data_IF_197297438390
#
_entry.id   IF_197297438390
#
_cell.length_a   1.000
_cell.length_b   1.000
_cell.length_c   1.000
_cell.angle_alpha   90.00
_cell.angle_beta   90.00
_cell.angle_gamma   90.00
#
_symmetry.space_group_name_H-M   'P 1'
#
loop_
_entity.id
_entity.type
_entity.pdbx_description
1 polymer ?
#
# COMPACT_ATOMS: atom_id res chain seq x y z
N UNK A 1 -5.17 10.84 30.52
CA UNK A 1 -4.06 10.59 29.67
C UNK A 1 -4.48 10.02 28.53
N UNK A 2 -4.27 10.50 27.63
CA UNK A 2 -4.44 10.03 26.03
C UNK A 2 -2.78 8.83 25.87
N UNK A 3 -3.42 7.96 26.04
CA UNK A 3 -2.61 6.92 24.94
C UNK A 3 -1.93 7.56 23.95
N UNK A 4 -1.14 8.74 23.62
CA UNK A 4 -0.85 8.54 21.95
C UNK A 4 -0.58 6.72 21.80
N UNK A 5 -1.60 7.20 20.51
CA UNK A 5 -1.38 5.76 19.41
C UNK A 5 -0.19 5.96 19.03
N UNK A 6 0.80 4.81 19.32
CA UNK A 6 2.19 4.83 18.59
C UNK A 6 2.08 4.75 17.32
N UNK A 7 1.36 5.75 15.95
CA UNK A 7 1.99 5.84 15.02
C UNK A 7 3.14 5.76 14.79
N UNK A 8 4.33 4.78 14.70
CA UNK A 8 5.62 5.21 14.11
C UNK A 8 4.98 6.13 12.90
N UNK A 9 5.14 7.19 12.42
CA UNK A 9 5.27 7.84 11.02
C UNK A 9 5.73 7.37 10.27
N UNK A 10 4.83 6.35 8.90
CA UNK A 10 5.41 5.59 7.98
C UNK A 10 6.60 6.65 7.52
N UNK A 11 7.65 5.88 8.23
CA UNK A 11 9.29 6.67 7.40
C UNK A 11 9.36 7.27 5.88
N UNK A 12 9.61 8.38 5.71
CA UNK A 12 9.84 8.59 4.75
C UNK A 12 10.46 7.48 3.30
N UNK A 13 11.25 6.79 4.17
CA UNK A 13 11.77 5.66 3.42
C UNK A 13 10.43 4.72 2.89
N UNK A 14 9.92 4.27 3.68
CA UNK A 14 8.33 3.58 3.06
C UNK A 14 7.54 4.47 2.16
N UNK A 15 7.32 5.19 2.22
CA UNK A 15 6.65 5.66 1.42
C UNK A 15 6.84 6.08 0.02
N UNK A 16 8.39 5.76 0.14
CA UNK A 16 9.51 6.58 -1.16
C UNK A 16 9.28 5.24 -1.79
N UNK A 17 9.65 3.82 -1.09
CA UNK A 17 9.50 2.38 -1.31
C UNK A 17 8.17 2.20 -2.33
N UNK A 18 7.34 2.59 -1.84
CA UNK A 18 5.74 2.30 -2.20
C UNK A 18 5.38 3.70 -3.36
N UNK A 19 5.86 4.11 -3.28
CA UNK A 19 5.60 5.28 -4.64
C UNK A 19 6.77 4.88 -5.78
N UNK A 20 8.12 4.60 -5.54
CA UNK A 20 8.84 3.73 -6.50
C UNK A 20 8.42 2.68 -7.11
N UNK A 21 8.00 1.55 -6.48
CA UNK A 21 6.69 0.47 -6.79
C UNK A 21 5.61 0.84 -7.76
N UNK A 22 4.52 1.74 -7.33
CA UNK A 22 3.53 2.08 -8.15
C UNK A 22 3.71 2.78 -9.57
N UNK A 23 5.25 3.90 -9.19
CA UNK A 23 5.29 3.73 -10.57
C UNK A 23 6.37 2.93 -11.88
N UNK A 24 6.74 2.27 -11.04
CA UNK A 24 7.27 0.91 -12.04
C UNK A 24 5.92 0.57 -12.42
N UNK A 25 5.21 -0.11 -11.56
CA UNK A 25 3.79 -0.78 -11.90
C UNK A 25 3.29 -0.07 -13.25
N UNK A 26 3.42 0.90 -13.25
CA UNK A 26 2.00 2.17 -13.84
C UNK A 26 3.44 2.21 -15.13
N UNK A 27 4.36 2.76 -15.10
CA UNK A 27 5.09 3.15 -16.40
C UNK A 27 5.52 1.23 -17.40
N UNK A 28 4.95 0.29 -16.10
CA UNK A 28 5.34 -1.38 -17.27
C UNK A 28 3.90 -1.24 -17.47
N UNK A 29 2.67 -1.47 -17.07
CA UNK A 29 1.46 -2.00 -17.19
C UNK A 29 1.67 -3.18 -16.54
N UNK A 30 1.71 -3.59 -15.20
CA UNK A 30 2.15 -4.69 -14.71
C UNK A 30 1.14 -4.62 -13.92
N UNK A 31 0.81 -6.15 -14.70
CA UNK A 31 -0.58 -6.89 -13.86
C UNK A 31 -0.03 -6.89 -12.03
N UNK A 32 -0.87 -6.89 -11.18
CA UNK A 32 -0.67 -7.18 -9.93
C UNK A 32 -1.82 -7.12 -9.18
N UNK A 33 -1.68 -8.14 -8.21
CA UNK A 33 -2.63 -8.45 -7.01
C UNK A 33 -2.71 -7.23 -5.95
N UNK A 34 -4.17 -7.40 -5.62
CA UNK A 34 -4.03 -6.50 -4.28
C UNK A 34 -4.21 -6.99 -3.54
N UNK A 35 -3.76 -6.76 -2.15
CA UNK A 35 -3.42 -7.51 -1.10
C UNK A 35 -3.78 -6.21 -0.08
N UNK A 36 -5.00 -6.81 0.92
CA UNK A 36 -5.26 -5.76 2.23
C UNK A 36 -4.86 -5.70 3.13
N UNK A 37 -3.85 -5.51 3.68
CA UNK A 37 -2.98 -6.07 5.19
C UNK A 37 -3.62 -5.09 6.02
N UNK A 38 -4.64 -6.07 7.37
CA UNK A 38 -5.33 -5.73 8.36
C UNK A 38 -3.76 -5.34 9.24
N UNK A 39 -2.92 -4.02 9.69
CA UNK A 39 -2.02 -3.66 10.52
C UNK A 39 -3.03 -3.96 11.68
N UNK A 40 -2.47 -4.98 12.59
CA UNK A 40 -3.24 -4.98 13.50
C UNK A 40 -1.82 -4.58 14.67
N UNK A 41 -1.63 -3.62 15.24
CA UNK A 41 -1.37 -2.46 16.19
C UNK A 41 -0.63 -3.72 17.27
N UNK A 42 -1.28 -4.67 17.95
CA UNK A 42 -1.42 -5.23 18.92
C UNK A 42 -1.31 -6.63 17.91
N UNK A 43 0.25 -7.27 18.70
CA UNK A 43 0.36 -8.69 17.28
C UNK A 43 -0.98 -9.84 17.89
N UNK A 44 -1.40 -10.74 17.26
CA UNK A 44 -1.95 -11.65 17.58
C UNK A 44 -1.17 -12.43 18.58
N UNK A 45 -1.33 -12.74 19.72
CA UNK A 45 -1.07 -13.41 20.75
C UNK A 45 -0.32 -14.89 20.29
N UNK A 46 -0.92 -14.84 19.01
CA UNK A 46 -0.63 -16.01 18.03
C UNK A 46 -0.44 -15.76 16.59
N UNK A 47 0.69 -15.61 16.13
CA UNK A 47 1.06 -15.20 14.84
C UNK A 47 -0.16 -15.67 13.24
N UNK A 48 -0.82 -14.48 12.96
CA UNK A 48 -0.97 -14.59 11.68
C UNK A 48 -1.69 -12.80 10.92
N UNK A 49 -1.02 -12.57 10.31
CA UNK A 49 -1.44 -11.67 9.36
C UNK A 49 -2.55 -11.46 8.56
N UNK A 50 -3.83 -11.35 9.00
CA UNK A 50 -4.89 -11.22 8.31
C UNK A 50 -5.24 -10.24 7.35
N UNK A 51 -4.95 -10.57 5.85
CA UNK A 51 -4.78 -10.09 4.90
C UNK A 51 -6.26 -10.37 4.13
N UNK A 52 -7.07 -9.82 3.82
CA UNK A 52 -7.85 -9.51 2.48
C UNK A 52 -7.32 -10.03 1.43
N UNK A 53 -7.25 -10.75 0.76
CA UNK A 53 -6.58 -10.84 -0.97
C UNK A 53 -7.72 -11.03 -2.13
N UNK A 54 -7.69 -9.95 -3.04
CA UNK A 54 -8.22 -9.92 -3.71
C UNK A 54 -7.66 -10.94 -4.85
N UNK A 55 -8.40 -11.67 -5.69
CA UNK A 55 -8.34 -12.50 -6.66
C UNK A 55 -8.38 -12.31 -8.13
N UNK A 56 -8.44 -11.47 -8.37
CA UNK A 56 -8.62 -10.22 -9.74
C UNK A 56 -7.10 -9.59 -10.07
N UNK A 57 -7.14 -9.36 -11.23
CA UNK A 57 -5.80 -8.90 -11.46
C UNK A 57 -6.11 -6.95 -11.79
N UNK A 58 -5.01 -6.59 -10.96
CA UNK A 58 -5.38 -4.99 -11.64
C UNK A 58 -3.59 -4.64 -12.14
N UNK A 59 -4.25 -3.28 -12.41
CA UNK A 59 -3.22 -2.36 -13.12
C UNK A 59 -3.10 -0.84 -12.63
N UNK A 60 -2.34 -0.30 -12.35
CA UNK A 60 -2.18 1.35 -11.85
C UNK A 60 -2.46 1.34 -13.50
N UNK A 61 -3.63 2.83 -13.54
CA UNK A 61 -4.23 3.28 -14.35
C UNK A 61 -3.71 4.87 -14.88
N UNK A 62 -3.62 4.90 -13.20
CA UNK A 62 -3.12 6.73 -13.01
C UNK A 62 -2.31 6.51 -11.89
N UNK A 63 -0.98 7.53 -11.62
CA UNK A 63 0.23 7.96 -10.89
C UNK A 63 -0.38 9.66 -10.60
N UNK A 64 0.01 10.27 -10.37
CA UNK A 64 -0.50 11.76 -9.61
C UNK A 64 0.62 11.84 -8.81
N UNK A 65 1.33 13.08 -8.35
CA UNK A 65 1.88 13.74 -7.50
C UNK A 65 3.27 13.25 -7.44
N UNK A 66 3.68 13.38 -5.80
CA UNK A 66 5.20 12.75 -5.70
C UNK A 66 5.15 12.18 -4.59
N UNK A 67 6.48 11.92 -3.97
CA UNK A 67 6.85 11.48 -2.48
C UNK A 67 6.79 12.68 -1.09
N UNK A 68 7.07 13.67 -2.03
CA UNK A 68 7.23 14.96 -0.98
C UNK A 68 5.96 16.03 -0.56
N UNK A 69 5.23 15.96 -2.37
CA UNK A 69 3.85 16.69 -2.33
C UNK A 69 2.39 15.43 -1.50
N UNK A 70 3.19 14.40 -1.20
CA UNK A 70 1.99 12.77 -1.66
C UNK A 70 1.42 13.07 -3.16
N UNK A 71 1.38 11.42 -3.12
CA UNK A 71 0.99 10.87 -4.07
C UNK A 71 -1.05 10.09 -4.32
N UNK A 72 -1.75 10.49 -5.13
CA UNK A 72 -2.71 9.25 -5.52
C UNK A 72 -2.39 8.28 -6.58
N UNK A 73 -3.24 7.23 -6.70
CA UNK A 73 -2.95 6.54 -7.87
C UNK A 73 -4.25 5.45 -7.82
N UNK A 74 -4.69 5.01 -8.85
CA UNK A 74 -6.11 4.30 -9.35
C UNK A 74 -5.27 3.00 -9.94
N UNK A 75 -6.36 2.22 -9.00
CA UNK A 75 -6.09 0.63 -9.86
C UNK A 75 -7.22 0.31 -10.08
N UNK A 76 -7.08 0.10 -11.84
CA UNK A 76 -8.34 -0.99 -12.29
C UNK A 76 -8.02 -2.33 -12.52
N UNK A 77 -9.30 -3.21 -11.64
CA UNK A 77 -9.57 -4.40 -11.55
C UNK A 77 -9.66 -4.79 -13.26
N UNK A 78 -9.18 -5.82 -13.65
CA UNK A 78 -9.04 -6.32 -15.28
C UNK A 78 -9.46 -7.68 -15.66
N UNK A 79 -9.64 -8.45 -14.61
CA UNK A 79 -9.80 -9.88 -14.86
C UNK A 79 -10.30 -10.79 -13.11
#
# INVERSE_FOLDING_TARGET
MSKELGHEPLSISHSKELFETVADAFSQSKECYVILVKGTKFGTSKGGIKAGYDRHLWIVKELIGSVEEGYEFRLNRIR
#
